data_IF_380073640118
#
_entry.id   IF_380073640118
#
_cell.length_a   1.000
_cell.length_b   1.000
_cell.length_c   1.000
_cell.angle_alpha   90.00
_cell.angle_beta   90.00
_cell.angle_gamma   90.00
#
_symmetry.space_group_name_H-M   'P 1'
#
loop_
_entity.id
_entity.type
_entity.pdbx_description
1 polymer ?
#
# COMPACT_ATOMS: atom_id res chain seq x y z
N UNK A 1 28.85 19.18 48.48
CA UNK A 1 30.18 19.03 48.05
C UNK A 1 31.09 17.74 47.99
N UNK A 2 31.60 17.39 46.95
CA UNK A 2 32.30 17.98 45.91
C UNK A 2 33.08 16.93 45.22
N UNK A 3 32.61 16.69 43.94
CA UNK A 3 33.37 15.22 43.15
C UNK A 3 33.14 15.15 41.72
N UNK A 4 33.06 16.54 41.10
CA UNK A 4 32.88 16.32 39.59
C UNK A 4 33.98 16.21 38.84
N UNK A 5 34.38 15.33 38.60
CA UNK A 5 35.01 14.93 37.13
C UNK A 5 35.09 15.62 36.04
N UNK A 6 35.50 17.03 35.52
CA UNK A 6 35.50 17.65 34.48
C UNK A 6 36.25 16.75 32.64
N UNK A 7 35.10 16.41 31.97
CA UNK A 7 35.97 16.24 31.28
C UNK A 7 36.29 17.42 29.80
N UNK A 8 37.21 18.04 29.62
CA UNK A 8 37.70 18.97 28.74
C UNK A 8 36.60 18.59 27.03
N UNK A 9 36.24 19.90 26.64
CA UNK A 9 36.00 19.43 25.09
C UNK A 9 37.71 19.79 24.62
N UNK A 10 37.90 19.58 23.34
CA UNK A 10 38.97 19.90 22.01
C UNK A 10 38.21 21.25 21.90
N UNK A 11 38.63 22.34 21.73
CA UNK A 11 38.32 23.20 20.78
C UNK A 11 38.58 22.83 19.39
N UNK A 12 37.73 23.64 18.50
CA UNK A 12 37.49 23.31 16.86
C UNK A 12 36.74 23.30 16.26
N UNK A 13 36.27 24.10 15.55
CA UNK A 13 34.40 24.29 15.06
C UNK A 13 33.87 23.54 14.23
N UNK A 14 32.86 23.22 14.29
CA UNK A 14 32.02 21.94 13.52
C UNK A 14 31.20 22.69 12.79
N UNK A 15 30.98 23.07 11.62
CA UNK A 15 30.01 22.67 10.19
C UNK A 15 29.04 21.44 10.83
N UNK A 16 27.74 21.53 11.11
CA UNK A 16 26.42 21.01 11.64
C UNK A 16 27.08 19.41 11.32
N UNK A 17 27.37 18.38 11.98
CA UNK A 17 27.23 17.64 12.61
C UNK A 17 26.26 17.15 13.71
N UNK A 18 25.48 15.99 13.09
CA UNK A 18 25.07 15.37 14.11
C UNK A 18 25.35 14.70 15.21
N UNK A 19 25.38 15.27 16.53
CA UNK A 19 26.61 14.68 17.43
C UNK A 19 25.91 13.08 17.46
N UNK A 20 26.30 12.12 17.92
CA UNK A 20 26.32 10.81 18.80
C UNK A 20 26.75 10.32 19.67
N UNK A 21 26.26 10.12 20.68
CA UNK A 21 26.13 10.09 22.06
C UNK A 21 26.09 8.90 22.63
N UNK A 22 27.52 7.97 22.80
CA UNK A 22 26.86 6.96 22.81
C UNK A 22 27.50 6.74 24.41
N UNK A 23 26.85 5.67 25.17
CA UNK A 23 27.65 5.26 26.40
C UNK A 23 26.99 3.33 26.72
N UNK A 24 28.07 2.47 26.76
CA UNK A 24 27.97 1.16 27.02
C UNK A 24 27.37 0.90 28.64
N UNK A 25 26.48 -0.04 28.77
CA UNK A 25 26.55 -0.62 29.93
C UNK A 25 27.40 -1.87 30.28
N UNK A 26 27.78 -2.29 31.39
CA UNK A 26 28.43 -3.36 31.89
C UNK A 26 28.23 -4.98 31.44
N UNK A 27 26.83 -4.81 30.44
CA UNK A 27 26.36 -6.08 30.47
C UNK A 27 26.01 -6.24 28.14
N UNK A 28 27.08 -5.47 27.75
CA UNK A 28 27.25 -5.66 26.17
C UNK A 28 25.59 -4.98 26.12
N UNK A 29 25.54 -3.95 26.32
CA UNK A 29 23.81 -3.49 26.36
C UNK A 29 24.45 -1.63 25.49
N UNK A 30 23.95 -1.43 24.58
CA UNK A 30 24.78 -0.31 23.78
C UNK A 30 23.43 0.71 23.97
N UNK A 31 23.82 1.65 24.51
CA UNK A 31 22.52 3.17 24.53
C UNK A 31 23.16 4.02 23.55
N UNK A 32 22.30 4.57 22.48
CA UNK A 32 22.90 5.45 21.93
C UNK A 32 21.68 6.81 21.49
N UNK A 33 22.02 7.87 21.56
CA UNK A 33 21.11 8.59 20.71
C UNK A 33 21.21 9.49 19.25
N UNK A 34 20.06 9.35 18.51
CA UNK A 34 20.12 9.67 17.13
C UNK A 34 18.58 10.65 17.29
N UNK A 35 19.62 12.12 17.47
CA UNK A 35 18.16 13.57 17.62
C UNK A 35 17.18 13.16 18.90
N UNK A 36 16.11 12.92 18.80
CA UNK A 36 14.98 12.72 19.57
C UNK A 36 14.31 11.49 19.72
N UNK A 37 15.22 10.38 19.19
CA UNK A 37 15.03 8.85 19.51
C UNK A 37 16.35 8.13 20.14
N UNK A 38 16.13 7.71 21.42
CA UNK A 38 17.21 6.76 21.99
C UNK A 38 17.10 5.41 21.19
N UNK A 39 17.84 4.79 20.90
CA UNK A 39 18.47 3.40 20.73
C UNK A 39 18.98 2.38 21.70
N UNK A 40 18.28 1.23 22.27
CA UNK A 40 18.75 -0.07 22.93
C UNK A 40 18.94 -1.05 22.45
N UNK A 41 20.32 -1.45 22.12
CA UNK A 41 20.66 -2.50 21.40
C UNK A 41 21.71 -3.60 22.14
N UNK A 42 21.34 -4.77 21.81
CA UNK A 42 22.97 -5.38 22.37
C UNK A 42 23.74 -5.66 20.76
N UNK A 43 24.85 -6.52 21.25
CA UNK A 43 25.85 -6.38 19.94
C UNK A 43 25.83 -7.38 18.63
N UNK A 44 24.66 -8.39 19.05
CA UNK A 44 23.83 -8.89 18.49
C UNK A 44 22.84 -8.63 17.23
N UNK A 45 22.02 -7.52 17.80
CA UNK A 45 21.04 -7.24 17.04
C UNK A 45 21.37 -6.50 15.84
N UNK A 46 20.56 -6.70 14.63
CA UNK A 46 20.80 -6.64 13.62
C UNK A 46 20.68 -4.63 13.14
N UNK A 47 21.58 -3.96 13.32
CA UNK A 47 22.18 -1.98 13.42
C UNK A 47 21.27 -1.71 12.01
N UNK A 48 21.17 -1.94 10.93
CA UNK A 48 20.55 -1.86 9.48
C UNK A 48 19.81 -2.10 9.89
N UNK A 49 18.52 -3.02 10.20
CA UNK A 49 16.77 -2.78 10.76
C UNK A 49 16.97 -1.87 11.60
N UNK A 50 17.59 -1.75 12.83
CA UNK A 50 16.66 -0.41 13.73
C UNK A 50 17.28 0.67 13.18
N UNK A 51 18.10 0.80 12.60
CA UNK A 51 18.17 2.58 11.81
C UNK A 51 17.11 2.61 11.10
N UNK A 52 16.73 2.07 10.04
CA UNK A 52 15.54 2.12 9.20
C UNK A 52 14.66 2.39 9.65
N UNK A 53 14.22 1.69 11.30
CA UNK A 53 12.95 1.89 12.08
C UNK A 53 13.09 2.88 12.48
N UNK A 54 14.08 3.81 12.86
CA UNK A 54 14.54 5.04 13.53
C UNK A 54 14.42 6.41 12.48
N UNK A 55 14.88 6.18 11.69
CA UNK A 55 14.14 6.93 9.88
C UNK A 55 12.72 7.23 9.91
N UNK A 56 12.35 5.99 9.99
CA UNK A 56 10.48 5.76 9.63
C UNK A 56 9.91 6.41 11.19
N UNK A 57 10.42 6.43 12.30
CA UNK A 57 9.46 7.30 13.44
C UNK A 57 8.78 8.37 13.37
N UNK A 58 7.57 8.59 13.99
CA UNK A 58 7.27 9.70 13.85
C UNK A 58 8.07 10.65 14.87
N UNK A 59 8.21 12.20 14.69
CA UNK A 59 8.56 12.73 15.92
C UNK A 59 8.68 12.88 17.01
N UNK A 60 7.18 12.85 17.30
CA UNK A 60 6.89 12.98 18.48
C UNK A 60 5.43 11.55 18.56
N UNK A 61 5.58 10.91 19.89
CA UNK A 61 5.83 11.07 21.14
C UNK A 61 7.55 11.16 21.21
N UNK A 62 8.53 11.59 22.13
CA UNK A 62 9.86 10.55 22.39
C UNK A 62 10.08 9.32 22.33
N UNK A 63 10.75 8.81 21.55
CA UNK A 63 10.60 7.30 21.35
C UNK A 63 11.97 6.87 21.32
N UNK A 64 11.94 5.68 22.25
CA UNK A 64 13.23 4.51 22.40
C UNK A 64 12.91 3.17 21.87
N UNK A 65 14.17 3.23 20.86
CA UNK A 65 13.70 2.04 19.70
C UNK A 65 14.54 0.54 21.26
N UNK A 66 13.98 -0.31 21.08
CA UNK A 66 14.04 -1.52 21.34
C UNK A 66 15.15 -2.91 20.55
N UNK A 67 15.97 -3.07 20.47
CA UNK A 67 16.54 -4.09 19.81
C UNK A 67 16.54 -5.49 20.18
N UNK A 68 16.39 -5.34 21.42
CA UNK A 68 17.06 -6.73 22.46
C UNK A 68 15.78 -7.22 22.92
N UNK A 69 15.27 -8.65 22.96
CA UNK A 69 14.34 -8.88 24.07
C UNK A 69 14.61 -9.86 25.39
N UNK A 70 16.16 -9.45 25.93
CA UNK A 70 16.37 -10.15 27.11
C UNK A 70 15.88 -9.40 28.22
N UNK A 71 15.81 -9.88 29.36
CA UNK A 71 15.29 -9.44 30.62
C UNK A 71 16.31 -8.36 31.39
N UNK A 72 17.68 -8.48 30.44
CA UNK A 72 18.75 -7.80 31.40
C UNK A 72 18.53 -6.07 30.97
N UNK A 73 17.98 -5.90 29.61
CA UNK A 73 17.27 -4.54 28.95
C UNK A 73 16.77 -3.52 29.91
N UNK A 74 16.03 -4.25 31.11
CA UNK A 74 14.61 -3.72 32.01
C UNK A 74 15.56 -2.33 32.29
N UNK A 75 16.37 -2.39 33.45
CA UNK A 75 17.26 -1.39 33.96
C UNK A 75 17.41 -0.17 33.57
N UNK A 76 18.32 -0.98 32.04
CA UNK A 76 18.70 0.34 31.06
C UNK A 76 17.04 1.15 30.70
N UNK A 77 16.10 0.27 30.48
CA UNK A 77 15.30 1.00 29.86
C UNK A 77 14.82 2.15 30.96
N UNK A 78 14.64 1.81 32.39
CA UNK A 78 14.36 2.60 32.89
C UNK A 78 14.38 3.78 33.21
N UNK A 79 16.46 3.07 33.52
CA UNK A 79 17.31 5.16 33.42
C UNK A 79 17.30 5.48 31.54
N UNK A 80 16.72 4.93 30.65
CA UNK A 80 16.43 5.94 29.62
C UNK A 80 15.34 6.66 29.91
N UNK A 81 13.98 5.95 30.48
CA UNK A 81 12.69 6.78 30.56
C UNK A 81 13.24 7.77 31.13
N UNK A 82 13.69 7.60 32.73
CA UNK A 82 13.71 8.34 33.32
C UNK A 82 14.87 9.85 33.22
N UNK A 83 16.23 9.38 32.44
CA UNK A 83 16.51 10.34 31.44
C UNK A 83 15.55 11.15 30.39
N UNK A 84 14.82 10.37 29.87
CA UNK A 84 13.83 11.44 28.73
C UNK A 84 12.93 12.29 29.47
N UNK A 85 12.32 11.68 30.78
CA UNK A 85 11.50 12.38 31.70
C UNK A 85 12.16 13.90 32.26
N UNK A 86 13.58 13.43 32.61
CA UNK A 86 14.44 14.75 33.36
C UNK A 86 14.43 15.79 32.22
N UNK A 87 14.70 15.05 30.76
CA UNK A 87 14.09 16.31 29.94
C UNK A 87 12.92 17.21 29.45
N UNK A 88 11.90 16.42 30.02
CA UNK A 88 11.08 17.12 29.85
C UNK A 88 9.93 16.34 28.74
N UNK A 89 10.23 15.19 28.57
CA UNK A 89 9.07 14.38 28.28
C UNK A 89 7.60 13.70 28.71
N UNK A 90 6.95 14.11 28.48
CA UNK A 90 5.41 13.69 29.01
C UNK A 90 4.95 12.64 28.34
N UNK A 91 5.43 11.87 27.92
CA UNK A 91 5.13 10.88 26.96
C UNK A 91 6.25 10.48 26.18
N UNK A 92 6.52 9.25 26.56
CA UNK A 92 7.86 7.94 26.11
C UNK A 92 7.28 6.78 25.43
N UNK A 93 7.24 6.52 24.27
CA UNK A 93 6.85 5.51 23.20
C UNK A 93 8.37 4.07 23.30
N UNK A 94 7.86 3.16 23.53
CA UNK A 94 8.99 2.51 22.94
C UNK A 94 8.36 1.49 22.00
N UNK A 95 9.83 1.01 21.16
CA UNK A 95 9.55 0.36 19.79
C UNK A 95 9.95 -0.34 19.49
N UNK A 96 9.82 -1.53 19.30
CA UNK A 96 10.54 -2.87 19.89
C UNK A 96 9.94 -4.03 18.53
N UNK A 97 11.06 -3.60 17.29
CA UNK A 97 10.61 -4.92 16.40
C UNK A 97 10.92 -6.60 16.11
N UNK A 98 11.66 -6.76 17.75
CA UNK A 98 11.89 -8.18 18.03
C UNK A 98 10.87 -8.28 18.98
N UNK A 99 9.98 -7.28 19.37
CA UNK A 99 9.06 -7.51 20.79
C UNK A 99 9.80 -7.01 22.20
N UNK A 100 9.48 -6.97 23.44
CA UNK A 100 10.31 -6.34 24.71
C UNK A 100 9.95 -7.48 25.49
N UNK A 101 10.53 -7.60 26.41
CA UNK A 101 11.02 -8.80 27.36
C UNK A 101 9.76 -8.67 28.26
N UNK A 102 9.45 -10.27 27.96
CA UNK A 102 7.85 -10.51 28.79
C UNK A 102 7.89 -10.60 30.36
N UNK A 103 7.00 -8.96 31.10
CA UNK A 103 7.21 -8.87 32.18
C UNK A 103 5.82 -9.07 32.70
N UNK A 104 5.45 -8.67 33.98
CA UNK A 104 4.23 -8.35 34.43
C UNK A 104 3.56 -6.99 34.13
N UNK A 105 2.38 -6.54 33.63
CA UNK A 105 2.12 -5.80 33.39
C UNK A 105 2.60 -4.23 34.88
N UNK A 106 2.30 -4.54 35.68
CA UNK A 106 2.72 -3.95 36.84
C UNK A 106 4.25 -3.32 36.66
N UNK A 107 4.74 -4.07 36.34
CA UNK A 107 6.45 -3.13 36.34
C UNK A 107 6.44 -1.67 34.96
N UNK A 108 5.26 -2.00 34.09
CA UNK A 108 5.46 -0.97 32.90
C UNK A 108 4.59 0.87 34.19
N UNK A 109 3.48 0.05 35.08
CA UNK A 109 3.05 1.27 35.87
C UNK A 109 4.04 1.15 36.67
N UNK A 110 4.52 0.93 37.23
CA UNK A 110 5.66 1.20 38.29
C UNK A 110 6.54 2.12 37.67
N UNK A 111 6.69 2.15 36.62
CA UNK A 111 7.99 2.78 35.95
C UNK A 111 7.24 4.08 35.75
N UNK A 112 6.48 4.22 35.03
CA UNK A 112 5.14 5.13 34.58
C UNK A 112 4.95 6.19 35.73
N UNK A 113 4.74 5.64 37.42
CA UNK A 113 4.66 6.20 38.24
C UNK A 113 5.86 6.68 38.82
N UNK A 114 7.09 5.77 38.95
CA UNK A 114 8.27 6.55 39.47
C UNK A 114 8.88 7.50 38.85
N UNK A 115 8.48 7.74 37.19
CA UNK A 115 8.78 8.58 36.22
C UNK A 115 8.01 9.97 36.14
N UNK A 116 6.80 10.01 36.62
CA UNK A 116 5.95 10.84 36.15
C UNK A 116 5.67 11.27 34.85
N UNK A 117 6.41 9.78 34.11
CA UNK A 117 5.20 9.96 32.24
C UNK A 117 4.73 8.91 32.29
N UNK A 118 4.03 9.36 30.73
CA UNK A 118 3.27 8.12 30.06
C UNK A 118 3.85 7.20 29.65
N UNK A 119 3.43 6.08 29.75
CA UNK A 119 4.69 5.10 28.77
C UNK A 119 3.43 4.34 27.73
N UNK A 120 3.94 4.58 26.00
CA UNK A 120 3.36 3.61 25.24
C UNK A 120 3.97 2.48 25.06
N UNK A 121 3.85 1.36 24.90
CA UNK A 121 4.29 -0.09 25.64
C UNK A 121 3.46 -1.09 24.13
N UNK A 122 4.41 -1.31 23.43
CA UNK A 122 3.87 -2.53 22.25
C UNK A 122 3.89 -3.90 23.45
N UNK A 123 2.37 -3.97 23.49
CA UNK A 123 1.82 -5.81 23.51
C UNK A 123 3.13 -7.17 22.64
N UNK A 124 3.66 -7.14 21.73
CA UNK A 124 4.45 -7.78 20.74
C UNK A 124 5.39 -6.91 19.84
N UNK A 125 6.23 -7.86 18.84
CA UNK A 125 6.83 -6.78 18.07
C UNK A 125 5.89 -5.62 16.91
N UNK A 126 7.01 -4.74 17.27
CA UNK A 126 6.25 -4.11 16.16
C UNK A 126 6.62 -3.64 15.18
N UNK A 127 5.91 -3.25 13.41
CA UNK A 127 6.12 -2.85 12.15
C UNK A 127 6.13 -1.80 12.32
N UNK A 128 7.03 -0.99 11.31
CA UNK A 128 6.60 0.74 10.70
C UNK A 128 6.37 0.65 9.38
N UNK A 129 5.13 1.49 9.16
CA UNK A 129 4.22 1.18 8.06
C UNK A 129 3.85 2.98 7.70
N UNK A 130 4.84 3.70 6.75
CA UNK A 130 4.58 4.76 6.28
C UNK A 130 4.06 5.77 7.64
N UNK A 131 5.35 5.65 8.62
CA UNK A 131 4.71 6.63 9.50
C UNK A 131 3.80 5.99 10.84
N UNK A 132 3.10 4.98 10.35
CA UNK A 132 2.15 3.68 11.55
C UNK A 132 3.15 3.22 12.17
N UNK A 133 3.10 3.13 13.09
CA UNK A 133 3.26 2.12 14.19
C UNK A 133 2.22 0.53 14.34
N UNK A 134 2.56 -0.63 13.98
CA UNK A 134 1.24 -1.82 14.47
C UNK A 134 2.39 -2.81 15.11
N UNK A 135 1.52 -3.04 15.85
CA UNK A 135 1.56 -3.91 16.81
C UNK A 135 1.24 -5.33 16.25
N UNK A 136 2.02 -6.46 16.12
CA UNK A 136 2.11 -7.84 15.30
C UNK A 136 1.47 -8.80 16.70
N UNK A 137 0.27 -9.17 16.61
CA UNK A 137 -0.01 -10.27 17.51
C UNK A 137 0.21 -11.46 16.87
N UNK A 138 0.06 -12.44 17.74
CA UNK A 138 0.44 -13.61 18.33
C UNK A 138 -1.01 -14.44 17.62
N UNK A 139 -1.06 -14.86 16.25
CA UNK A 139 -2.50 -15.49 15.43
C UNK A 139 -3.36 -16.16 16.37
N UNK A 140 -2.63 -16.73 17.57
CA UNK A 140 -3.20 -18.17 18.14
C UNK A 140 -3.79 -17.86 19.24
N UNK A 141 -3.06 -16.67 20.30
CA UNK A 141 -3.05 -16.52 21.49
C UNK A 141 -3.74 -14.67 21.77
N UNK A 142 -3.19 -13.86 21.36
CA UNK A 142 -3.65 -12.43 21.44
C UNK A 142 -3.14 -11.71 20.60
N UNK A 143 -4.65 -10.26 20.12
CA UNK A 143 -4.23 -9.67 19.00
C UNK A 143 -3.00 -8.09 19.70
N UNK A 144 -2.45 -7.94 18.77
CA UNK A 144 -1.03 -6.90 18.83
C UNK A 144 -2.37 -5.69 19.07
N UNK A 145 -1.29 -5.08 20.59
CA UNK A 145 -2.01 -4.04 20.79
C UNK A 145 -1.02 -3.04 21.72
N UNK A 146 -0.87 -1.66 21.77
CA UNK A 146 -0.45 -0.68 21.93
C UNK A 146 -1.35 -0.63 23.54
N UNK A 147 -0.30 -0.29 24.49
CA UNK A 147 -0.97 -0.10 25.63
C UNK A 147 -0.34 1.35 26.47
N UNK A 148 -0.98 2.32 26.71
CA UNK A 148 -0.85 3.21 27.55
C UNK A 148 -0.68 3.23 28.94
N UNK A 149 0.10 3.70 29.64
CA UNK A 149 0.49 3.35 31.13
C UNK A 149 0.90 5.29 31.61
N UNK A 150 -0.22 5.38 32.21
CA UNK A 150 -0.32 6.78 32.64
C UNK A 150 -0.01 7.00 33.91
N UNK A 151 0.67 8.22 34.89
CA UNK A 151 0.81 8.09 36.43
C UNK A 151 -0.25 7.57 36.95
N UNK A 152 -0.02 6.86 38.14
CA UNK A 152 -1.74 6.25 38.56
C UNK A 152 -2.82 5.99 37.95
N UNK A 153 -2.65 5.19 37.33
CA UNK A 153 -3.53 4.44 35.94
C UNK A 153 -2.83 2.81 36.17
N UNK A 154 -4.33 2.04 35.46
CA UNK A 154 -4.37 1.05 35.52
C UNK A 154 -3.79 0.18 34.58
N UNK A 155 -3.18 0.87 33.14
CA UNK A 155 -3.00 0.29 31.73
C UNK A 155 -4.37 0.47 30.73
N UNK A 156 -4.48 1.24 29.57
CA UNK A 156 -5.31 1.21 28.89
C UNK A 156 -5.00 0.45 27.62
N UNK A 157 -5.44 -0.07 26.92
CA UNK A 157 -5.70 -0.75 25.42
C UNK A 157 -5.76 0.51 24.19
N UNK A 158 -5.08 0.78 23.54
CA UNK A 158 -5.21 2.02 22.43
C UNK A 158 -5.28 0.96 20.98
N UNK A 159 -5.47 -0.25 21.00
CA UNK A 159 -5.25 -0.97 19.19
C UNK A 159 -4.28 -1.38 18.90
N UNK A 160 -4.35 -2.03 17.65
CA UNK A 160 -2.95 -2.66 17.19
C UNK A 160 -2.41 -1.09 16.36
N UNK A 161 -2.52 -0.14 16.26
CA UNK A 161 -1.72 1.18 15.32
C UNK A 161 -1.67 2.20 16.22
N UNK A 162 -0.40 2.68 16.38
CA UNK A 162 -0.28 4.60 16.98
C UNK A 162 0.72 5.01 15.71
N UNK A 163 -0.13 6.53 15.39
CA UNK A 163 -1.34 7.00 15.95
C UNK A 163 -2.36 6.24 15.71
N UNK A 164 -3.74 6.01 16.75
CA UNK A 164 -4.96 5.40 16.06
C UNK A 164 -5.40 6.12 15.25
N UNK A 165 -5.85 5.33 13.71
CA UNK A 165 -6.48 5.91 12.28
C UNK A 165 -8.02 6.40 13.50
N UNK A 166 -8.81 6.80 12.65
CA UNK A 166 -10.23 7.55 13.70
C UNK A 166 -10.87 5.63 13.38
N UNK A 167 -10.88 5.54 12.42
CA UNK A 167 -11.42 4.32 12.05
C UNK A 167 -11.07 2.85 12.81
N UNK A 168 -10.19 2.68 13.82
CA UNK A 168 -9.73 1.69 14.42
C UNK A 168 -10.92 1.06 14.94
N UNK A 169 -11.11 1.60 15.88
CA UNK A 169 -12.34 0.75 17.49
C UNK A 169 -13.51 0.86 16.04
N UNK A 170 -14.12 1.26 15.26
CA UNK A 170 -15.25 0.70 14.33
C UNK A 170 -14.92 -0.53 13.38
N UNK A 171 -13.72 -1.11 13.59
CA UNK A 171 -13.29 -2.33 13.36
C UNK A 171 -13.36 -3.53 14.11
N UNK A 172 -14.30 -4.44 14.16
CA UNK A 172 -13.99 -6.14 14.71
C UNK A 172 -12.48 -6.33 15.50
N UNK A 173 -12.50 -7.52 16.17
CA UNK A 173 -11.03 -7.57 16.85
C UNK A 173 -10.37 -8.54 15.80
N UNK A 174 -9.04 -8.43 15.63
CA UNK A 174 -8.41 -9.44 14.82
C UNK A 174 -9.02 -11.07 15.20
N UNK A 175 -8.57 -11.87 14.24
CA UNK A 175 -9.35 -13.21 14.33
C UNK A 175 -10.64 -13.37 14.39
N UNK A 176 -11.78 -12.37 14.55
CA UNK A 176 -13.12 -12.55 13.68
C UNK A 176 -13.68 -13.30 13.07
N UNK A 177 -14.36 -14.67 13.55
CA UNK A 177 -14.85 -15.13 12.11
C UNK A 177 -16.07 -14.81 11.54
N UNK A 178 -16.03 -15.02 10.14
CA UNK A 178 -17.11 -14.53 9.41
C UNK A 178 -17.52 -15.94 8.76
N UNK A 179 -18.67 -16.17 8.86
CA UNK A 179 -19.26 -17.29 8.59
C UNK A 179 -18.72 -18.71 9.31
N UNK A 180 -17.72 -18.51 10.18
CA UNK A 180 -16.97 -19.60 10.79
C UNK A 180 -16.01 -19.89 9.61
N UNK A 181 -15.99 -19.64 8.52
CA UNK A 181 -14.73 -20.04 7.00
C UNK A 181 -13.58 -19.14 7.20
N UNK A 182 -13.81 -17.59 6.97
CA UNK A 182 -13.02 -16.51 7.23
C UNK A 182 -12.35 -15.89 8.51
N UNK A 183 -11.43 -15.29 8.61
CA UNK A 183 -11.00 -14.67 9.31
C UNK A 183 -10.74 -13.30 8.92
N UNK A 184 -11.05 -12.14 9.76
CA UNK A 184 -11.12 -11.13 9.58
C UNK A 184 -9.54 -10.83 10.56
N UNK A 185 -8.44 -10.43 9.99
CA UNK A 185 -7.45 -10.27 10.27
C UNK A 185 -6.62 -8.89 10.43
N UNK A 186 -6.06 -7.88 11.18
CA UNK A 186 -5.83 -7.01 10.92
C UNK A 186 -4.39 -6.31 10.71
N UNK A 187 -4.21 -5.75 9.66
CA UNK A 187 -3.15 -5.26 8.37
C UNK A 187 -2.66 -3.92 8.87
N UNK A 188 -1.45 -3.67 9.12
CA UNK A 188 -0.87 -1.88 9.12
C UNK A 188 -2.06 -0.89 8.31
N UNK A 189 -2.51 -1.51 7.05
CA UNK A 189 -2.97 -0.60 6.06
C UNK A 189 -4.80 -0.95 6.56
N UNK A 190 -4.90 -2.14 7.63
CA UNK A 190 -6.42 -1.88 7.19
C UNK A 190 -6.69 -3.55 7.75
N UNK A 191 -8.02 -4.62 7.21
CA UNK A 191 -7.78 -5.29 7.73
C UNK A 191 -8.04 -6.43 6.74
N UNK A 192 -7.42 -7.86 6.33
CA UNK A 192 -7.55 -8.73 6.00
C UNK A 192 -8.54 -9.77 6.07
N UNK A 193 -9.48 -10.11 5.10
CA UNK A 193 -10.47 -11.03 4.88
C UNK A 193 -10.12 -12.54 4.50
N UNK A 194 -9.62 -13.43 5.16
CA UNK A 194 -8.85 -14.57 4.30
C UNK A 194 -9.49 -15.94 4.87
N UNK A 195 -10.00 -16.92 4.52
CA UNK A 195 -9.36 -18.22 4.69
C UNK A 195 -8.18 -18.64 5.85
N UNK A 196 -8.92 -18.89 6.97
CA UNK A 196 -8.11 -19.09 7.95
C UNK A 196 -6.29 -20.04 7.45
N UNK A 197 -6.87 -21.42 6.54
CA UNK A 197 -5.60 -21.89 6.37
C UNK A 197 -4.50 -21.42 5.65
N UNK A 198 -4.86 -19.98 5.43
CA UNK A 198 -4.14 -18.97 3.90
C UNK A 198 -3.26 -17.43 4.92
N UNK A 199 -1.87 -17.66 4.71
CA UNK A 199 -0.94 -16.76 5.47
C UNK A 199 -1.38 -15.33 4.01
N UNK A 200 -1.39 -14.44 5.22
CA UNK A 200 -1.07 -12.81 4.23
C UNK A 200 -0.03 -12.64 4.08
N UNK A 201 0.41 -12.22 2.41
CA UNK A 201 1.38 -11.91 2.06
C UNK A 201 2.31 -11.13 3.01
N UNK A 202 3.58 -11.14 3.19
CA UNK A 202 4.16 -10.35 4.44
C UNK A 202 4.63 -8.93 4.16
N UNK A 203 4.74 -8.58 2.72
CA UNK A 203 5.04 -7.73 2.57
C UNK A 203 3.61 -6.41 2.56
N UNK A 204 2.47 -7.42 3.16
CA UNK A 204 1.16 -6.05 3.37
C UNK A 204 1.60 -5.35 4.75
N UNK A 205 2.20 -6.32 5.56
CA UNK A 205 2.66 -5.15 6.91
C UNK A 205 3.49 -4.36 7.09
N UNK A 206 4.34 -4.34 5.42
CA UNK A 206 5.24 -2.41 5.19
C UNK A 206 4.05 -1.57 4.99
N UNK A 207 2.81 -2.09 4.39
CA UNK A 207 2.11 -0.91 3.67
C UNK A 207 1.10 0.22 5.18
N UNK A 208 1.33 1.06 4.62
CA UNK A 208 0.87 2.35 5.90
C UNK A 208 -0.87 2.40 5.62
N UNK A 209 -1.29 2.47 6.58
CA UNK A 209 -2.70 2.71 6.82
C UNK A 209 -3.63 4.21 6.11
N UNK A 210 -4.55 4.16 5.31
CA UNK A 210 -5.06 5.56 5.60
C UNK A 210 -5.89 6.00 6.56
N UNK A 211 -5.23 7.25 6.93
CA UNK A 211 -6.14 7.50 8.28
C UNK A 211 -7.30 7.88 8.20
N UNK A 212 -8.13 7.89 6.80
CA UNK A 212 -9.08 8.37 6.74
C UNK A 212 -10.17 7.18 6.05
N UNK A 213 -9.59 6.34 5.83
CA UNK A 213 -10.63 5.04 5.55
C UNK A 213 -10.21 3.75 5.80
N UNK A 214 -11.12 2.86 6.33
CA UNK A 214 -10.49 1.56 6.49
C UNK A 214 -10.18 0.60 4.79
N UNK A 215 -9.10 0.24 4.95
CA UNK A 215 -8.79 -0.77 3.76
C UNK A 215 -9.26 -2.30 3.94
N UNK A 216 -10.02 -3.14 3.19
CA UNK A 216 -10.73 -4.40 3.37
C UNK A 216 -10.20 -5.08 2.33
N UNK A 217 -8.93 -5.62 2.24
CA UNK A 217 -8.06 -6.42 1.87
C UNK A 217 -9.01 -8.01 1.46
N UNK A 218 -9.86 -8.64 0.32
CA UNK A 218 -10.68 -9.60 0.31
C UNK A 218 -9.20 -10.78 -0.21
N UNK A 219 -9.53 -11.67 0.21
CA UNK A 219 -8.95 -12.97 -0.33
C UNK A 219 -7.38 -12.66 0.11
N UNK A 220 -6.70 -13.81 -0.43
CA UNK A 220 -5.29 -13.59 -0.14
C UNK A 220 -4.70 -14.56 -1.44
N UNK A 221 -3.23 -14.14 -2.00
CA UNK A 221 -3.34 -14.76 -3.27
C UNK A 221 -2.64 -16.45 -2.99
N UNK A 222 -3.22 -17.08 -4.18
CA UNK A 222 -3.56 -18.57 -4.03
C UNK A 222 -4.31 -19.07 -3.01
N UNK A 223 -5.19 -18.52 -2.59
CA UNK A 223 -6.60 -18.94 -1.35
C UNK A 223 -7.44 -19.29 -1.87
N UNK A 224 -8.77 -20.05 -1.66
CA UNK A 224 -9.77 -19.90 -2.07
C UNK A 224 -10.57 -18.59 -2.31
N UNK A 225 -11.28 -18.55 -3.42
CA UNK A 225 -12.27 -16.87 -3.60
C UNK A 225 -12.83 -16.82 -2.70
N UNK A 226 -13.16 -15.31 -2.13
CA UNK A 226 -14.45 -14.84 -1.44
C UNK A 226 -15.21 -14.31 -1.66
N UNK A 227 -16.49 -15.11 -1.53
CA UNK A 227 -17.76 -14.65 -1.99
C UNK A 227 -18.34 -13.09 -1.69
N UNK A 228 -18.79 -12.40 -2.06
CA UNK A 228 -19.74 -11.48 -2.14
C UNK A 228 -20.64 -10.97 -0.86
N UNK A 229 -21.60 -12.41 -0.36
CA UNK A 229 -21.75 -11.98 0.66
C UNK A 229 -21.23 -12.39 1.73
N UNK A 230 -19.94 -13.34 2.05
CA UNK A 230 -19.55 -12.78 3.21
C UNK A 230 -18.46 -11.34 3.15
N UNK A 231 -18.55 -10.64 2.10
CA UNK A 231 -17.73 -9.31 2.48
C UNK A 231 -18.90 -8.41 3.46
N UNK A 232 -20.00 -8.79 2.21
CA UNK A 232 -21.24 -8.13 2.91
C UNK A 232 -21.42 -7.85 4.38
N UNK A 233 -21.32 -9.30 5.02
CA UNK A 233 -22.15 -9.51 6.27
C UNK A 233 -20.96 -9.05 7.16
N UNK A 234 -19.01 -9.04 6.73
CA UNK A 234 -18.16 -8.58 7.15
C UNK A 234 -18.53 -7.00 7.26
N UNK A 235 -18.29 -6.29 6.52
CA UNK A 235 -18.94 -5.37 5.94
C UNK A 235 -20.00 -4.52 7.14
N UNK A 236 -21.05 -4.82 7.07
CA UNK A 236 -22.21 -5.19 8.01
C UNK A 236 -22.46 -4.72 9.33
N UNK A 237 -21.03 -5.48 10.17
CA UNK A 237 -20.79 -5.56 11.21
C UNK A 237 -20.11 -4.13 11.59
N UNK A 238 -18.84 -3.22 10.26
CA UNK A 238 -18.88 -1.77 10.75
C UNK A 238 -19.55 -1.12 11.12
N UNK A 239 -19.30 0.39 11.86
CA UNK A 239 -20.10 1.31 12.10
C UNK A 239 -20.52 2.02 10.94
N UNK A 240 -21.57 2.39 10.99
CA UNK A 240 -22.34 3.18 9.31
C UNK A 240 -21.43 4.26 8.33
N UNK A 241 -20.88 4.98 9.28
CA UNK A 241 -19.72 5.64 8.53
C UNK A 241 -18.42 5.18 8.21
N UNK A 242 -17.88 4.38 9.22
CA UNK A 242 -16.88 3.33 8.06
C UNK A 242 -17.06 2.29 7.40
N UNK A 243 -18.03 2.02 7.07
CA UNK A 243 -18.87 1.08 6.37
C UNK A 243 -18.70 1.85 4.72
N UNK A 244 -19.43 3.23 4.74
CA UNK A 244 -19.66 3.79 3.79
C UNK A 244 -18.09 4.99 3.23
N UNK A 245 -17.40 4.24 4.58
CA UNK A 245 -15.66 5.27 3.58
C UNK A 245 -15.04 4.06 3.57
N UNK A 246 -15.60 3.02 3.50
CA UNK A 246 -14.57 1.60 3.64
C UNK A 246 -14.34 1.30 2.09
N UNK A 247 -13.17 0.84 1.63
CA UNK A 247 -11.85 0.61 0.64
C UNK A 247 -12.13 -0.88 0.11
N UNK A 248 -12.41 -1.58 -0.24
CA UNK A 248 -12.41 -3.11 -1.17
C UNK A 248 -11.08 -3.14 -2.15
N UNK A 249 -9.86 -4.51 -1.37
CA UNK A 249 -9.02 -4.41 -2.21
C UNK A 249 -8.88 -6.03 -2.81
N UNK A 250 -9.33 -6.48 -4.00
CA UNK A 250 -9.08 -8.10 -4.17
C UNK A 250 -7.74 -8.35 -3.96
N UNK A 251 -7.33 -9.24 -3.31
CA UNK A 251 -6.20 -9.88 -3.19
C UNK A 251 -5.65 -11.24 -3.14
N UNK A 252 -7.06 -11.95 -3.67
CA UNK A 252 -7.09 -13.06 -4.53
C UNK A 252 -6.98 -13.07 -5.83
N UNK A 253 -7.05 -11.95 -6.26
CA UNK A 253 -7.05 -11.60 -8.26
C UNK A 253 -8.45 -11.50 -8.78
N UNK A 254 -9.51 -11.69 -8.42
CA UNK A 254 -10.83 -11.55 -8.65
C UNK A 254 -10.85 -10.21 -8.86
N UNK A 255 -11.78 -9.77 -10.03
CA UNK A 255 -12.24 -8.50 -10.66
C UNK A 255 -13.03 -7.55 -9.38
N UNK A 256 -12.23 -6.80 -8.91
CA UNK A 256 -12.88 -5.83 -8.15
C UNK A 256 -14.15 -5.45 -7.91
N UNK A 257 -14.49 -4.88 -9.28
CA UNK A 257 -15.58 -4.02 -9.59
C UNK A 257 -16.86 -5.22 -9.85
N UNK A 258 -16.30 -6.40 -10.11
CA UNK A 258 -17.63 -7.26 -10.03
C UNK A 258 -17.96 -7.40 -8.43
N UNK A 259 -17.08 -8.05 -7.85
CA UNK A 259 -17.29 -8.05 -6.33
C UNK A 259 -18.21 -6.67 -5.51
N UNK A 260 -17.40 -5.70 -5.77
CA UNK A 260 -18.06 -4.12 -5.04
C UNK A 260 -19.44 -4.01 -6.09
N UNK A 261 -19.93 -4.54 -7.08
CA UNK A 261 -21.53 -4.48 -7.42
C UNK A 261 -22.06 -5.13 -6.95
N UNK A 262 -21.67 -6.88 -6.53
CA UNK A 262 -22.34 -7.35 -6.05
C UNK A 262 -22.68 -6.93 -3.98
N UNK A 263 -21.72 -6.66 -4.17
CA UNK A 263 -21.28 -6.34 -2.64
C UNK A 263 -22.39 -5.41 -2.06
N UNK A 264 -22.26 -3.95 -2.99
CA UNK A 264 -22.67 -2.60 -2.98
C UNK A 264 -24.95 -3.09 -2.82
N UNK A 265 -25.31 -4.09 -3.75
CA UNK A 265 -26.15 -4.83 -4.22
C UNK A 265 -26.68 -5.10 -3.04
N UNK A 266 -26.25 -5.98 -2.23
CA UNK A 266 -26.51 -7.02 -0.88
C UNK A 266 -26.56 -6.09 0.22
N UNK A 267 -25.84 -5.29 0.49
CA UNK A 267 -25.66 -3.94 1.39
C UNK A 267 -26.28 -2.72 1.52
N UNK A 268 -27.12 -3.03 -0.10
CA UNK A 268 -28.72 -1.79 -0.12
C UNK A 268 -27.49 -0.40 -0.04
N UNK A 269 -26.15 -0.06 0.01
CA UNK A 269 -25.57 1.06 -0.10
C UNK A 269 -24.21 0.78 -1.10
N UNK A 270 -23.61 2.40 -1.81
CA UNK A 270 -22.30 2.38 -2.37
C UNK A 270 -21.36 1.46 -1.80
N UNK A 271 -20.76 0.96 -2.81
CA UNK A 271 -19.01 0.54 -2.16
C UNK A 271 -17.90 0.88 -2.95
N UNK A 272 -17.02 1.14 -2.05
CA UNK A 272 -15.65 1.52 -3.16
C UNK A 272 -14.76 0.76 -2.96
N UNK A 273 -14.09 0.54 -4.40
CA UNK A 273 -13.85 -0.63 -4.69
C UNK A 273 -11.60 -0.34 -5.51
N UNK A 274 -10.89 -0.64 -5.25
CA UNK A 274 -9.53 -0.46 -5.94
C UNK A 274 -9.10 -1.59 -7.06
N UNK A 275 -8.36 -0.72 -7.85
CA UNK A 275 -7.90 -1.77 -8.88
C UNK A 275 -6.30 -1.89 -8.43
N UNK A 276 -5.53 -3.24 -8.33
CA UNK A 276 -4.64 -3.32 -7.41
C UNK A 276 -4.59 -3.74 -6.09
N UNK A 277 -3.57 -4.61 -5.79
CA UNK A 277 -2.91 -4.33 -4.14
C UNK A 277 -2.27 -2.97 -3.84
N UNK A 278 -1.81 -2.27 -2.64
CA UNK A 278 -1.82 -1.71 -2.42
C UNK A 278 0.24 -1.84 -1.82
N UNK A 279 0.94 -0.99 -2.46
CA UNK A 279 2.57 -1.60 -2.29
C UNK A 279 3.20 -0.31 -1.96
N UNK A 280 4.34 -0.63 -1.02
CA UNK A 280 5.23 1.27 -0.81
C UNK A 280 6.16 0.58 -2.00
N UNK A 281 6.42 2.07 -2.83
CA UNK A 281 7.67 2.38 -3.55
C UNK A 281 8.04 3.51 -2.98
N UNK A 282 9.59 3.45 -2.11
CA UNK A 282 9.98 4.47 -1.44
C UNK A 282 9.19 4.96 -0.29
N UNK A 283 8.93 6.14 -0.37
CA UNK A 283 7.71 6.97 0.73
C UNK A 283 6.34 6.43 0.55
N UNK A 284 6.03 6.44 -1.15
CA UNK A 284 4.16 6.88 -1.28
C UNK A 284 4.08 5.37 -1.28
N UNK A 285 2.37 5.45 -1.08
CA UNK A 285 1.79 4.12 -1.29
C UNK A 285 1.10 4.34 -2.60
N UNK A 286 1.24 3.24 -3.37
CA UNK A 286 1.13 2.79 -4.86
C UNK A 286 -0.01 1.71 -5.18
N UNK A 287 -1.13 2.03 -5.51
CA UNK A 287 -1.66 0.42 -6.34
C UNK A 287 -0.93 -0.11 -6.89
N UNK A 288 -0.62 -1.08 -6.85
CA UNK A 288 0.09 -2.05 -8.08
C UNK A 288 -0.80 -3.47 -8.70
N UNK A 289 -0.74 -3.48 -9.56
CA UNK A 289 -1.18 -5.41 -10.05
C UNK A 289 -0.17 -5.90 -9.66
N UNK A 290 -1.21 -7.11 -10.07
CA UNK A 290 0.22 -8.27 -9.62
C UNK A 290 -0.05 -9.38 -10.98
N UNK A 291 0.73 -9.99 -11.25
CA UNK A 291 1.01 -11.39 -11.73
C UNK A 291 0.18 -12.62 -11.44
N UNK A 292 0.37 -13.09 -12.25
CA UNK A 292 -0.11 -14.62 -11.66
C UNK A 292 0.65 -15.19 -10.56
N UNK A 293 2.05 -14.62 -10.39
CA UNK A 293 3.24 -14.88 -9.69
C UNK A 293 3.04 -14.37 -8.51
N UNK A 294 2.43 -13.56 -8.53
CA UNK A 294 1.62 -12.62 -7.10
C UNK A 294 2.89 -10.80 -7.29
N UNK A 295 3.98 -10.95 -8.09
CA UNK A 295 4.61 -9.61 -8.66
C UNK A 295 4.24 -8.81 -9.21
N UNK A 296 4.67 -7.60 -8.77
CA UNK A 296 4.09 -5.99 -8.69
C UNK A 296 4.39 -5.97 -10.52
N UNK A 297 3.12 -5.96 -11.02
CA UNK A 297 3.28 -5.31 -12.74
C UNK A 297 3.53 -3.74 -13.02
N UNK A 298 2.28 -2.99 -12.85
CA UNK A 298 1.90 -1.70 -13.15
C UNK A 298 0.86 -1.10 -12.03
N UNK A 299 0.90 0.14 -12.33
CA UNK A 299 -0.64 0.86 -11.69
C UNK A 299 -1.43 1.43 -11.70
N UNK A 300 -2.60 0.72 -11.99
CA UNK A 300 -3.48 1.51 -12.78
C UNK A 300 -4.02 3.18 -12.94
N UNK A 301 -4.75 3.22 -13.93
CA UNK A 301 -4.94 5.14 -14.04
C UNK A 301 -6.02 5.18 -12.94
N UNK A 302 -7.13 4.41 -13.34
CA UNK A 302 -8.47 4.81 -12.49
C UNK A 302 -7.86 3.66 -10.93
N UNK A 303 -7.94 4.54 -10.13
CA UNK A 303 -7.38 3.71 -8.63
C UNK A 303 -8.91 3.23 -8.07
N UNK A 304 -9.96 3.84 -7.51
CA UNK A 304 -10.57 3.92 -6.71
C UNK A 304 -12.27 4.31 -7.49
N UNK A 305 -13.08 3.54 -7.50
CA UNK A 305 -14.36 3.01 -7.95
C UNK A 305 -15.45 3.05 -7.30
N UNK A 306 -16.30 3.98 -7.08
CA UNK A 306 -17.94 3.85 -7.05
C UNK A 306 -18.66 2.99 -7.60
N UNK A 307 -18.95 1.93 -6.88
CA UNK A 307 -19.90 0.80 -6.68
C UNK A 307 -20.84 1.09 -6.36
N UNK A 308 -22.39 1.86 -6.99
CA UNK A 308 -23.59 2.40 -6.37
C UNK A 308 -24.45 0.83 -6.14
N UNK A 309 -25.41 1.03 -5.74
CA UNK A 309 -26.62 0.10 -5.23
C UNK A 309 -27.28 -0.14 -6.61
N UNK A 310 -27.73 -0.98 -6.84
CA UNK A 310 -28.62 -1.02 -8.15
C UNK A 310 -27.91 -1.35 -9.27
N UNK A 311 -28.41 -0.67 -10.38
CA UNK A 311 -28.09 -0.59 -11.86
C UNK A 311 -27.31 0.43 -12.08
N UNK A 312 -27.00 1.46 -11.46
CA UNK A 312 -26.29 2.63 -11.47
C UNK A 312 -24.85 2.02 -12.19
N UNK A 313 -24.38 2.78 -13.11
CA UNK A 313 -22.84 2.60 -13.58
C UNK A 313 -22.04 2.74 -12.57
N UNK A 314 -20.79 2.41 -12.43
CA UNK A 314 -20.06 2.38 -11.46
C UNK A 314 -19.24 3.92 -11.80
N UNK A 315 -18.89 4.50 -10.83
CA UNK A 315 -18.35 6.17 -11.23
C UNK A 315 -16.87 6.09 -10.61
N UNK A 316 -15.93 6.52 -11.55
CA UNK A 316 -14.50 6.84 -10.85
C UNK A 316 -14.58 7.79 -9.75
N UNK A 317 -13.75 7.39 -8.83
CA UNK A 317 -13.36 8.45 -7.73
C UNK A 317 -12.11 8.75 -7.84
N UNK A 318 -11.18 8.14 -7.58
CA UNK A 318 -9.70 8.82 -7.73
C UNK A 318 -9.21 7.63 -8.82
N UNK A 319 -7.90 8.47 -9.59
CA UNK A 319 -7.32 8.24 -10.50
C UNK A 319 -5.79 9.14 -10.67
N UNK A 320 -4.86 8.75 -11.19
CA UNK A 320 -3.21 8.50 -11.66
C UNK A 320 -3.54 9.98 -13.21
N UNK A 321 -3.34 11.21 -13.40
CA UNK A 321 -2.70 11.93 -14.26
C UNK A 321 -1.97 10.99 -15.40
N UNK A 322 -2.62 10.34 -16.35
CA UNK A 322 -1.73 9.88 -17.37
C UNK A 322 -0.23 10.33 -17.92
N UNK A 323 -0.42 11.50 -18.61
CA UNK A 323 0.64 12.22 -18.67
C UNK A 323 0.78 13.51 -18.08
N UNK A 324 2.33 14.26 -17.72
CA UNK A 324 1.99 16.04 -16.86
C UNK A 324 1.91 16.49 -17.79
N UNK A 325 1.17 17.52 -17.26
CA UNK A 325 0.90 19.02 -17.82
C UNK A 325 -0.47 18.70 -18.33
N UNK A 326 -1.64 17.44 -18.89
CA UNK A 326 -2.85 17.49 -19.22
C UNK A 326 -3.64 18.25 -18.27
N UNK A 327 -4.55 18.94 -18.76
CA UNK A 327 -5.72 19.87 -18.51
C UNK A 327 -7.00 18.91 -18.33
N UNK A 328 -7.13 19.08 -16.64
CA UNK A 328 -8.64 18.29 -16.38
C UNK A 328 -9.39 19.34 -17.43
N UNK A 329 -10.80 18.05 -17.40
CA UNK A 329 -11.73 18.09 -18.41
C UNK A 329 -13.30 17.93 -17.04
N UNK A 330 -13.40 16.80 -16.97
CA UNK A 330 -13.51 16.63 -16.39
C UNK A 330 -13.57 15.24 -15.46
N UNK A 331 -14.10 14.63 -14.23
CA UNK A 331 -13.52 13.64 -13.62
C UNK A 331 -13.08 12.24 -14.27
N UNK A 332 -11.83 12.45 -13.59
CA UNK A 332 -11.30 11.31 -15.05
C UNK A 332 -10.79 11.52 -16.59
N UNK A 333 -11.16 12.43 -17.07
CA UNK A 333 -11.36 13.00 -18.57
C UNK A 333 -10.07 14.62 -18.61
N UNK A 334 -9.36 14.17 -19.53
CA UNK A 334 -8.31 15.29 -20.16
C UNK A 334 -8.40 16.05 -20.97
N UNK A 335 -7.93 17.25 -21.41
CA UNK A 335 -8.00 17.68 -22.84
C UNK A 335 -6.67 17.69 -23.14
N UNK A 336 -6.44 16.73 -24.05
CA UNK A 336 -5.04 16.56 -25.30
C UNK A 336 -5.08 17.66 -26.20
N UNK A 337 -6.02 18.33 -26.98
CA UNK A 337 -5.84 19.57 -27.61
C UNK A 337 -7.28 19.90 -27.88
N UNK A 338 -7.84 20.92 -28.49
CA UNK A 338 -8.88 21.17 -28.58
C UNK A 338 -10.19 19.98 -29.18
N UNK A 339 -9.32 19.38 -30.18
CA UNK A 339 -10.10 18.02 -30.68
C UNK A 339 -10.66 16.42 -29.99
N UNK A 340 -9.30 16.77 -29.04
CA UNK A 340 -9.35 15.46 -28.11
C UNK A 340 -9.13 15.09 -26.53
N UNK A 341 -10.11 14.24 -26.41
CA UNK A 341 -10.13 13.63 -24.97
C UNK A 341 -9.69 12.73 -24.42
N UNK A 342 -8.79 12.58 -23.48
CA UNK A 342 -8.29 11.08 -23.10
C UNK A 342 -8.91 10.83 -21.81
N UNK A 343 -9.84 10.23 -21.41
CA UNK A 343 -10.15 9.77 -20.18
C UNK A 343 -9.62 8.18 -19.89
N UNK A 344 -9.48 8.08 -18.34
CA UNK A 344 -9.04 6.77 -17.45
C UNK A 344 -9.95 6.00 -17.56
N UNK A 345 -9.39 4.60 -17.89
CA UNK A 345 -10.24 3.35 -17.82
C UNK A 345 -9.57 2.78 -16.85
N UNK A 346 -10.67 1.38 -16.18
CA UNK A 346 -10.16 0.46 -15.44
C UNK A 346 -8.24 -0.05 -16.15
N UNK A 347 -8.65 -0.36 -17.04
CA UNK A 347 -7.74 -1.12 -18.63
C UNK A 347 -6.67 -0.29 -18.59
N UNK A 348 -6.84 1.36 -18.71
CA UNK A 348 -6.14 1.87 -19.29
C UNK A 348 -6.68 3.17 -19.69
N UNK A 349 -6.64 4.09 -20.71
CA UNK A 349 -6.67 4.89 -21.23
C UNK A 349 -7.56 5.14 -22.57
N UNK A 350 -8.52 6.12 -22.77
CA UNK A 350 -9.44 6.01 -23.87
C UNK A 350 -9.46 7.25 -24.57
N UNK A 351 -9.09 7.44 -25.60
CA UNK A 351 -8.89 8.77 -26.53
C UNK A 351 -9.86 9.00 -26.89
N UNK A 352 -10.69 9.99 -27.46
CA UNK A 352 -12.10 10.28 -27.95
C UNK A 352 -12.13 11.89 -28.12
N UNK A 353 -12.79 12.21 -29.37
CA UNK A 353 -13.30 13.14 -29.99
C UNK A 353 -14.31 13.88 -28.77
N UNK A 354 -13.30 15.08 -28.97
CA UNK A 354 -14.15 16.39 -28.19
C UNK A 354 -15.31 16.93 -28.75
N UNK A 355 -16.47 17.31 -27.64
CA UNK A 355 -17.83 17.82 -28.36
C UNK A 355 -18.72 16.79 -28.46
N UNK A 356 -18.54 15.89 -28.15
CA UNK A 356 -19.78 14.76 -28.32
C UNK A 356 -20.35 14.56 -26.96
N UNK A 357 -21.81 13.99 -26.57
CA UNK A 357 -22.09 13.86 -25.64
C UNK A 357 -21.26 12.74 -24.48
N UNK A 358 -21.03 13.48 -23.06
CA UNK A 358 -20.36 12.43 -22.61
C UNK A 358 -20.83 11.12 -22.33
N UNK A 359 -19.94 9.90 -23.06
CA UNK A 359 -20.33 8.90 -22.93
C UNK A 359 -20.12 8.49 -21.31
N UNK A 360 -20.12 7.63 -20.07
CA UNK A 360 -20.11 7.27 -19.39
C UNK A 360 -18.66 6.31 -19.69
N UNK A 361 -18.08 6.51 -18.79
CA UNK A 361 -16.36 5.80 -19.31
C UNK A 361 -17.15 4.27 -18.74
N UNK A 362 -16.94 3.72 -19.75
CA UNK A 362 -16.78 1.83 -19.58
C UNK A 362 -16.39 1.74 -18.64
N UNK A 363 -16.95 1.27 -17.23
CA UNK A 363 -16.41 0.57 -16.43
C UNK A 363 -15.77 -0.79 -17.19
N UNK A 364 -14.40 -0.77 -17.85
CA UNK A 364 -14.04 -1.58 -19.40
C UNK A 364 -13.92 -3.20 -19.17
N UNK A 365 -13.66 -3.65 -19.86
CA UNK A 365 -13.13 -5.19 -19.06
C UNK A 365 -12.13 -5.35 -17.95
N UNK A 366 -11.75 -6.23 -16.88
CA UNK A 366 -11.24 -6.78 -15.77
C UNK A 366 -10.19 -6.04 -16.37
N UNK A 367 -9.12 -5.54 -15.52
CA UNK A 367 -7.86 -5.07 -15.35
C UNK A 367 -7.07 -6.53 -15.81
N UNK A 368 -6.35 -6.48 -16.63
CA UNK A 368 -5.00 -7.28 -17.00
C UNK A 368 -3.63 -7.20 -16.29
N UNK A 369 -3.35 -7.86 -15.34
CA UNK A 369 -1.85 -7.31 -15.59
C UNK A 369 -0.69 -7.43 -16.00
N UNK A 370 -0.98 -8.01 -17.57
CA UNK A 370 0.10 -8.08 -18.45
C UNK A 370 -0.13 -6.87 -19.48
N UNK A 371 -1.23 -6.27 -19.36
CA UNK A 371 -1.60 -5.45 -20.55
C UNK A 371 -2.41 -3.83 -20.23
N UNK A 372 -1.84 -2.80 -20.73
CA UNK A 372 -2.67 -1.81 -20.78
C UNK A 372 -3.27 -1.18 -22.07
N UNK A 373 -4.46 -0.87 -21.76
CA UNK A 373 -4.94 -0.74 -23.14
C UNK A 373 -5.33 0.86 -23.58
N UNK A 374 -4.69 1.46 -24.89
CA UNK A 374 -4.99 2.40 -24.94
C UNK A 374 -6.09 2.61 -26.20
N UNK A 375 -7.55 2.44 -25.93
CA UNK A 375 -8.37 2.45 -26.42
C UNK A 375 -8.79 3.69 -27.64
N UNK A 376 -8.93 4.08 -29.05
CA UNK A 376 -8.84 5.38 -29.94
C UNK A 376 -10.66 5.38 -30.47
N UNK A 377 -10.79 6.26 -30.41
CA UNK A 377 -12.37 6.75 -31.10
C UNK A 377 -13.42 5.79 -30.22
N UNK A 378 -14.62 6.00 -30.91
CA UNK A 378 -15.88 5.44 -30.59
C UNK A 378 -16.07 4.37 -31.33
N UNK A 379 -16.94 2.91 -30.59
CA UNK A 379 -17.60 1.92 -31.75
C UNK A 379 -18.27 2.47 -32.42
N UNK A 380 -17.98 2.06 -34.04
CA UNK A 380 -18.70 2.29 -35.02
C UNK A 380 -18.69 3.81 -35.29
N UNK A 381 -17.94 4.78 -35.10
CA UNK A 381 -17.59 6.09 -35.20
C UNK A 381 -16.95 6.47 -36.16
N UNK A 382 -16.54 7.15 -37.62
CA UNK A 382 -15.36 7.44 -38.71
C UNK A 382 -14.85 7.95 -37.30
N UNK A 383 -13.07 7.12 -37.78
CA UNK A 383 -12.13 7.76 -37.12
C UNK A 383 -11.52 8.97 -38.29
N UNK A 384 -10.95 9.88 -37.43
CA UNK A 384 -10.35 11.04 -38.32
C UNK A 384 -9.21 11.01 -38.48
N UNK A 385 -8.12 10.81 -40.05
CA UNK A 385 -6.84 10.91 -39.99
C UNK A 385 -5.68 11.88 -38.98
N UNK A 386 -6.45 12.75 -38.08
CA UNK A 386 -5.41 13.70 -37.46
C UNK A 386 -5.53 13.36 -36.14
N UNK A 387 -6.35 11.66 -35.93
CA UNK A 387 -6.06 11.15 -34.42
C UNK A 387 -4.36 10.80 -34.21
N UNK A 388 -4.07 10.36 -35.64
CA UNK A 388 -2.72 9.40 -35.52
C UNK A 388 -1.50 10.20 -34.78
N UNK A 389 -0.77 11.45 -35.67
CA UNK A 389 -0.16 12.34 -34.46
C UNK A 389 -0.01 12.47 -33.18
N UNK A 390 -1.79 12.61 -32.70
CA UNK A 390 -1.57 12.86 -31.62
C UNK A 390 -1.50 11.62 -30.40
N UNK A 391 -2.10 10.81 -31.42
CA UNK A 391 -1.79 9.58 -30.56
C UNK A 391 -0.39 9.74 -30.43
N UNK A 392 0.68 9.37 -31.58
CA UNK A 392 1.96 9.30 -31.17
C UNK A 392 2.36 10.49 -30.03
N UNK A 393 2.33 11.48 -30.80
CA UNK A 393 2.70 12.36 -29.16
C UNK A 393 2.26 11.84 -27.79
N UNK A 394 1.25 11.45 -27.36
CA UNK A 394 0.53 11.19 -26.40
C UNK A 394 0.97 9.74 -25.68
N UNK A 395 1.76 8.40 -26.93
CA UNK A 395 2.46 7.57 -26.40
C UNK A 395 3.41 7.72 -25.80
N UNK A 396 4.54 8.73 -26.65
CA UNK A 396 6.01 8.97 -26.40
C UNK A 396 5.98 9.68 -25.02
N UNK A 397 4.80 9.95 -24.75
CA UNK A 397 4.79 10.84 -23.32
C UNK A 397 4.15 10.04 -21.70
N UNK A 398 4.34 9.08 -22.24
CA UNK A 398 3.67 7.90 -21.08
C UNK A 398 4.67 6.99 -20.11
N UNK A 399 4.35 6.91 -18.86
CA UNK A 399 5.45 6.43 -18.55
C UNK A 399 6.17 5.17 -18.21
N UNK A 400 7.27 5.23 -18.59
CA UNK A 400 8.40 3.77 -19.03
C UNK A 400 8.19 2.15 -18.28
N UNK A 401 7.32 2.53 -17.40
CA UNK A 401 6.93 1.09 -17.05
C UNK A 401 5.50 0.50 -17.75
N UNK A 402 4.45 1.79 -18.09
CA UNK A 402 3.40 1.29 -19.09
C UNK A 402 3.67 0.90 -20.27
N UNK A 403 4.65 1.66 -20.55
CA UNK A 403 5.21 1.56 -22.36
C UNK A 403 5.48 -0.12 -22.34
N UNK A 404 6.25 -0.85 -22.25
CA UNK A 404 5.96 -2.28 -22.81
C UNK A 404 5.02 -3.04 -22.72
N UNK A 405 3.91 -2.88 -21.84
CA UNK A 405 2.26 -3.50 -21.37
C UNK A 405 1.32 -3.06 -22.54
N UNK A 406 2.04 -1.54 -23.19
CA UNK A 406 0.72 -0.90 -23.86
C UNK A 406 0.33 -1.79 -25.15
N UNK A 407 -0.91 -1.72 -25.61
CA UNK A 407 -2.07 -2.59 -26.42
C UNK A 407 -2.83 -1.35 -27.08
N UNK A 408 -3.00 -1.40 -28.31
CA UNK A 408 -3.90 0.41 -29.07
C UNK A 408 -5.14 -0.63 -29.16
N UNK A 409 -6.25 -0.49 -28.59
CA UNK A 409 -7.14 -0.71 -29.25
C UNK A 409 -8.31 -0.04 -29.79
N UNK A 410 -7.92 -0.04 -31.18
CA UNK A 410 -8.98 1.15 -32.67
C UNK A 410 -10.41 0.56 -32.22
N UNK A 411 -11.28 1.59 -31.60
CA UNK A 411 -12.87 0.98 -31.28
C UNK A 411 -13.56 1.84 -32.83
N UNK A 412 -12.77 3.36 -33.21
CA UNK A 412 -13.57 3.60 -34.67
C UNK A 412 -13.12 3.33 -35.65
N UNK A 413 -13.86 3.37 -36.44
CA UNK A 413 -13.67 3.11 -37.87
C UNK A 413 -12.41 3.93 -38.33
N UNK A 414 -11.81 3.60 -39.08
CA UNK A 414 -10.34 4.30 -39.35
C UNK A 414 -10.38 4.09 -41.30
N UNK A 415 -10.07 4.70 -41.86
CA UNK A 415 -9.88 5.15 -42.95
C UNK A 415 -8.98 4.31 -43.77
N UNK A 416 -8.54 3.63 -44.94
CA UNK A 416 -7.38 2.98 -45.25
C UNK A 416 -6.17 3.89 -45.02
N UNK A 417 -5.55 4.92 -45.22
CA UNK A 417 -4.66 5.47 -44.49
C UNK A 417 -4.43 5.70 -42.95
N UNK A 418 -5.66 5.40 -42.06
CA UNK A 418 -5.60 5.62 -40.59
C UNK A 418 -5.25 4.14 -40.29
N UNK A 419 -5.70 3.14 -41.23
CA UNK A 419 -5.38 1.56 -40.23
C UNK A 419 -3.75 1.66 -41.15
N UNK A 420 -3.02 2.37 -42.42
CA UNK A 420 -1.40 1.92 -42.19
C UNK A 420 -0.78 2.46 -41.62
N UNK A 421 -1.37 3.88 -41.22
CA UNK A 421 -0.92 4.58 -39.82
C UNK A 421 -0.86 3.79 -38.41
N UNK A 422 -1.61 3.27 -38.22
CA UNK A 422 -2.58 2.67 -36.79
C UNK A 422 -0.86 1.46 -36.87
N UNK A 423 -1.03 0.76 -37.96
CA UNK A 423 0.10 -0.33 -37.77
C UNK A 423 1.52 0.27 -37.68
N UNK A 424 1.98 0.95 -38.62
CA UNK A 424 3.36 2.00 -38.65
C UNK A 424 3.43 2.17 -36.66
N UNK A 425 2.51 3.07 -36.09
CA UNK A 425 2.36 3.34 -35.00
C UNK A 425 2.76 2.24 -33.89
N UNK A 426 2.26 0.77 -34.20
CA UNK A 426 1.93 -0.41 -33.60
C UNK A 426 3.77 -0.52 -33.91
N UNK A 427 4.19 -1.18 -34.80
CA UNK A 427 5.50 -1.17 -35.14
C UNK A 427 6.64 -0.53 -34.72
N UNK A 428 6.74 0.63 -34.68
CA UNK A 428 7.94 1.55 -35.01
C UNK A 428 7.62 1.45 -33.29
N UNK A 429 6.87 0.99 -32.14
CA UNK A 429 7.37 1.55 -31.07
C UNK A 429 6.78 -0.39 -29.95
N UNK A 430 6.87 -1.31 -30.81
CA UNK A 430 6.81 -2.68 -30.43
C UNK A 430 5.40 -3.16 -29.66
N UNK A 431 4.03 -2.14 -30.12
CA UNK A 431 2.37 -2.32 -29.63
C UNK A 431 2.01 -2.98 -30.19
N UNK A 432 1.47 -4.05 -29.52
CA UNK A 432 0.34 -5.04 -30.03
C UNK A 432 -0.84 -4.09 -30.16
N UNK A 433 -1.60 -4.66 -31.84
CA UNK A 433 -2.73 -3.63 -32.21
C UNK A 433 -3.65 -4.58 -32.32
N UNK A 434 -5.04 -4.02 -31.99
CA UNK A 434 -6.12 -4.51 -32.44
C UNK A 434 -6.88 -3.50 -33.28
N UNK A 435 -7.29 -4.23 -34.47
CA UNK A 435 -8.56 -3.45 -35.48
C UNK A 435 -9.55 -3.30 -35.46
N UNK A 436 -11.17 -2.88 -35.77
CA UNK A 436 -12.54 -3.06 -35.51
C UNK A 436 -12.59 -4.08 -36.51
N UNK A 437 -13.76 -5.09 -36.49
CA UNK A 437 -13.64 -5.93 -37.37
C UNK A 437 -12.72 -7.49 -36.90
N UNK A 438 -11.74 -7.40 -36.52
CA UNK A 438 -10.34 -8.15 -36.33
C UNK A 438 -11.45 -9.25 -35.25
N UNK A 439 -11.47 -10.72 -35.70
CA UNK A 439 -12.70 -12.22 -35.07
C UNK A 439 -11.42 -11.86 -34.36
N UNK A 440 -11.83 -12.42 -33.27
CA UNK A 440 -11.40 -12.47 -31.59
C UNK A 440 -10.84 -13.98 -31.19
N UNK A 441 -9.41 -14.45 -32.41
CA UNK A 441 -9.08 -15.92 -32.59
C UNK A 441 -8.16 -16.09 -32.60
N UNK A 442 -6.99 -15.39 -32.90
CA UNK A 442 -5.41 -15.48 -32.88
C UNK A 442 -5.09 -15.15 -32.04
N UNK A 443 -3.82 -16.13 -31.42
CA UNK A 443 -3.39 -15.82 -30.44
C UNK A 443 -2.09 -14.53 -31.10
N UNK A 444 -1.71 -12.95 -30.29
CA UNK A 444 -0.60 -12.45 -30.73
C UNK A 444 0.57 -13.18 -30.85
N UNK A 445 1.06 -13.24 -31.86
CA UNK A 445 2.36 -13.58 -32.15
C UNK A 445 3.08 -12.93 -31.11
N UNK A 446 4.26 -14.27 -30.38
CA UNK A 446 4.67 -13.99 -28.87
C UNK A 446 6.09 -13.44 -29.56
N UNK A 447 7.11 -12.89 -28.66
CA UNK A 447 8.43 -11.87 -29.08
C UNK A 447 9.32 -13.05 -29.63
N UNK A 448 9.50 -13.03 -31.05
CA UNK A 448 10.40 -13.79 -31.72
C UNK A 448 11.76 -13.75 -30.99
N UNK A 449 11.86 -14.69 -30.57
CA UNK A 449 13.40 -15.63 -29.98
C UNK A 449 14.40 -15.79 -31.16
N UNK A 450 14.99 -14.83 -31.31
CA UNK A 450 15.68 -15.03 -32.43
C UNK A 450 16.47 -16.94 -31.89
N UNK A 451 16.30 -17.50 -33.08
CA UNK A 451 17.08 -18.83 -33.45
C UNK A 451 18.64 -18.73 -34.04
N UNK A 452 19.30 -18.79 -32.47
CA UNK A 452 20.58 -19.24 -32.14
C UNK A 452 20.93 -20.85 -33.54
N UNK A 453 21.57 -20.09 -34.39
CA UNK A 453 21.91 -21.33 -35.16
C UNK A 453 23.13 -22.62 -34.72
N UNK A 454 21.92 -23.91 -34.06
CA UNK A 454 22.92 -24.47 -33.80
C UNK A 454 23.30 -25.59 -34.73
N UNK A 455 24.84 -25.54 -35.40
CA UNK A 455 25.14 -26.15 -36.26
C UNK A 455 25.24 -28.11 -35.51
N UNK A 456 24.03 -28.61 -36.50
CA UNK A 456 23.79 -30.36 -36.42
C UNK A 456 25.38 -30.42 -36.99
N UNK A 457 26.40 -30.99 -35.96
CA UNK A 457 27.56 -31.87 -36.30
C UNK A 457 27.14 -33.57 -36.22
N UNK A 458 26.27 -34.33 -37.24
CA UNK A 458 26.57 -35.62 -36.96
C UNK A 458 27.59 -36.52 -36.84
N UNK A 459 27.54 -37.19 -35.54
CA UNK A 459 28.18 -38.87 -36.25
C UNK A 459 27.86 -40.06 -34.88
N UNK A 460 27.26 -40.82 -34.98
CA UNK A 460 26.64 -41.67 -33.76
C UNK A 460 28.42 -42.91 -33.33
N UNK A 461 28.57 -42.83 -32.40
CA UNK A 461 28.09 -44.53 -31.48
C UNK A 461 27.84 -44.56 -30.18
#
# INVERSE_FOLDING_TARGET
>A
MTGWDRYRPLDGGWVGLLRRTSWRVRCGIVVEREGAVVVVRSAGDDEHRLRQVVRALPAAPASVVVGTTGKAVLPVLARVVADRAGRGAGVVRLVAPGGLPAVDPSWWRRLAEATGVELLVPSGPVAVAGGTLFVRGDHERLPGTWRRYAPGGSGRDLGPRHPPPHWQDAVPASGTRVHGRLIAEHLPVGVVLRPAATAPPAEWHAVAPDPHRVTVIVGVPGGPRVCAEDVTDYLATLLPEVCAAARLVCGDGQDAVTLGRTAAGLLGTAVTVVDGTPVVRGDEMRFTLRDGAGRPTWAPYLQEIRCPAGEASAAPLRWRVPVAGLVPHSPGVFRVDDGWLLGVMRSGLWLRRNGRPPHPVPVGPPVDPAVVTLAVGDPGEPLPEQVWPVLADLVDRLDADVLPRLRLSVLGEPGPRGRAAARELARGRDIGIRLPGAVSGQPLPGPVRSRSSASTSDRPR
#
